data_IF_416099394458
#
_entry.id   IF_416099394458
#
_cell.length_a   1.000
_cell.length_b   1.000
_cell.length_c   1.000
_cell.angle_alpha   90.00
_cell.angle_beta   90.00
_cell.angle_gamma   90.00
#
_symmetry.space_group_name_H-M   'P 1'
#
loop_
_entity.id
_entity.type
_entity.pdbx_description
1 polymer ?
#
# COMPACT_ATOMS: atom_id res chain seq x y z
N UNK A 1 28.42 -36.83 -28.17
CA UNK A 1 27.57 -36.27 -26.90
C UNK A 1 27.45 -35.57 -26.30
N UNK A 2 28.13 -34.22 -26.74
CA UNK A 2 28.75 -33.34 -26.25
C UNK A 2 28.79 -31.57 -26.15
N UNK A 3 27.00 -31.72 -26.21
CA UNK A 3 27.04 -29.87 -26.54
C UNK A 3 25.17 -29.91 -26.73
N UNK A 4 24.29 -30.39 -27.12
CA UNK A 4 23.64 -30.52 -26.94
C UNK A 4 22.35 -30.50 -25.67
N UNK A 5 23.21 -31.43 -24.76
CA UNK A 5 22.31 -31.84 -24.03
C UNK A 5 22.84 -30.47 -22.56
N UNK A 6 23.68 -29.53 -22.33
CA UNK A 6 23.96 -28.89 -21.96
C UNK A 6 22.86 -27.94 -22.33
N UNK A 7 22.64 -27.43 -23.80
CA UNK A 7 21.54 -26.34 -24.03
C UNK A 7 20.31 -26.78 -24.18
N UNK A 8 19.86 -27.68 -23.89
CA UNK A 8 18.37 -28.49 -23.36
C UNK A 8 18.40 -27.88 -21.69
N UNK A 9 19.47 -28.74 -20.80
CA UNK A 9 19.62 -28.16 -19.54
C UNK A 9 19.47 -26.66 -19.43
N UNK A 10 20.12 -25.80 -20.10
CA UNK A 10 20.57 -24.61 -20.29
C UNK A 10 18.89 -24.11 -20.42
N UNK A 11 18.13 -24.12 -21.52
CA UNK A 11 16.76 -23.73 -21.85
C UNK A 11 15.64 -24.06 -20.78
N UNK A 12 15.76 -25.45 -20.14
CA UNK A 12 14.50 -26.23 -19.34
C UNK A 12 14.81 -25.15 -18.06
N UNK A 13 16.21 -24.46 -17.56
CA UNK A 13 16.40 -23.47 -16.55
C UNK A 13 16.07 -22.22 -16.94
N UNK A 14 15.71 -21.82 -17.91
CA UNK A 14 15.55 -20.13 -18.25
C UNK A 14 14.59 -20.40 -17.99
N UNK A 15 13.87 -18.39 -18.24
CA UNK A 15 13.30 -18.05 -18.50
C UNK A 15 12.38 -18.23 -19.79
N UNK A 16 13.47 -17.88 -20.48
CA UNK A 16 13.43 -17.98 -22.03
C UNK A 16 13.35 -19.02 -22.87
N UNK A 17 12.61 -19.62 -23.76
CA UNK A 17 12.75 -20.92 -24.96
C UNK A 17 13.34 -20.78 -25.80
N UNK A 18 14.09 -20.26 -25.82
CA UNK A 18 15.37 -20.06 -26.86
C UNK A 18 17.16 -19.47 -26.49
N UNK A 19 18.04 -20.47 -26.77
CA UNK A 19 18.84 -20.48 -26.54
C UNK A 19 20.08 -19.05 -26.54
N UNK A 20 19.52 -18.29 -27.24
CA UNK A 20 20.51 -16.70 -27.37
C UNK A 20 19.91 -16.20 -26.29
N UNK A 21 18.60 -15.97 -25.48
CA UNK A 21 18.34 -15.64 -24.50
C UNK A 21 18.72 -16.42 -23.18
N UNK A 22 18.27 -17.28 -23.24
CA UNK A 22 19.02 -18.15 -22.31
C UNK A 22 20.24 -18.09 -21.72
N UNK A 23 21.04 -18.11 -22.70
CA UNK A 23 22.80 -18.41 -22.38
C UNK A 23 22.91 -16.29 -21.68
N UNK A 24 22.01 -15.27 -21.66
CA UNK A 24 22.13 -14.80 -21.52
C UNK A 24 22.12 -14.28 -19.66
N UNK A 25 21.00 -15.00 -19.51
CA UNK A 25 20.27 -14.78 -17.94
C UNK A 25 21.40 -15.53 -17.33
N UNK A 26 22.49 -15.99 -17.35
CA UNK A 26 23.65 -16.52 -16.25
C UNK A 26 24.88 -15.56 -16.17
N UNK A 27 25.63 -15.03 -14.81
CA UNK A 27 26.26 -13.74 -15.50
C UNK A 27 27.28 -13.97 -14.20
N UNK A 28 26.74 -14.72 -13.11
CA UNK A 28 28.39 -14.75 -12.33
C UNK A 28 28.61 -16.44 -12.11
N UNK A 29 29.94 -16.66 -11.99
CA UNK A 29 30.55 -17.70 -12.29
C UNK A 29 31.48 -17.92 -10.88
N UNK A 30 31.19 -19.06 -10.08
CA UNK A 30 32.34 -19.11 -9.11
C UNK A 30 32.92 -20.28 -9.33
N UNK A 31 34.26 -20.08 -8.85
CA UNK A 31 34.96 -21.66 -8.59
C UNK A 31 34.31 -22.01 -7.64
N UNK A 32 34.13 -23.64 -7.53
CA UNK A 32 33.53 -24.16 -6.64
C UNK A 32 34.29 -25.49 -5.59
N UNK A 33 35.11 -25.95 -6.88
CA UNK A 33 36.01 -26.75 -6.40
C UNK A 33 37.21 -27.27 -7.71
N UNK A 34 38.09 -27.92 -6.98
CA UNK A 34 39.54 -28.65 -8.24
C UNK A 34 39.31 -29.54 -7.62
N UNK A 35 39.18 -30.38 -8.58
CA UNK A 35 39.22 -32.02 -8.56
C UNK A 35 40.55 -32.46 -9.22
N UNK A 36 41.41 -32.19 -8.33
CA UNK A 36 42.91 -32.67 -8.37
C UNK A 36 42.91 -34.71 -8.57
N UNK A 37 42.11 -35.02 -8.35
CA UNK A 37 41.61 -36.33 -8.40
C UNK A 37 41.07 -36.43 -10.40
N UNK A 38 40.93 -35.85 -10.75
CA UNK A 38 40.27 -35.78 -12.55
C UNK A 38 38.95 -37.08 -12.05
N UNK A 39 38.01 -37.21 -11.36
CA UNK A 39 37.07 -37.98 -11.31
C UNK A 39 35.81 -37.26 -11.38
N UNK A 40 35.59 -35.77 -11.52
CA UNK A 40 34.43 -35.17 -11.71
C UNK A 40 34.00 -35.11 -12.98
N UNK A 41 32.76 -34.95 -13.14
CA UNK A 41 32.49 -34.42 -14.96
C UNK A 41 31.45 -33.63 -14.83
N UNK A 42 31.67 -33.25 -16.16
CA UNK A 42 30.47 -31.75 -16.41
C UNK A 42 29.32 -31.68 -16.60
N UNK A 43 28.05 -30.99 -16.62
CA UNK A 43 27.04 -31.02 -16.91
C UNK A 43 26.89 -31.37 -18.29
N UNK A 44 27.35 -31.48 -18.92
CA UNK A 44 27.67 -31.29 -20.42
C UNK A 44 28.62 -33.00 -21.09
N UNK A 45 28.91 -33.48 -19.86
CA UNK A 45 28.81 -34.93 -20.16
C UNK A 45 30.18 -35.04 -19.89
N UNK A 46 30.76 -34.29 -20.06
CA UNK A 46 32.47 -34.33 -20.37
C UNK A 46 33.53 -34.39 -18.99
N UNK A 47 34.01 -36.04 -18.71
CA UNK A 47 34.83 -36.23 -18.05
C UNK A 47 36.15 -36.09 -17.72
N UNK A 48 36.38 -36.23 -16.08
CA UNK A 48 37.99 -35.81 -15.61
C UNK A 48 37.79 -34.46 -15.62
N UNK A 49 37.05 -33.62 -15.52
CA UNK A 49 37.30 -31.58 -15.21
C UNK A 49 38.01 -31.55 -14.24
N UNK A 50 39.52 -30.94 -14.22
CA UNK A 50 39.80 -30.32 -12.63
C UNK A 50 39.36 -29.26 -12.44
N UNK A 51 38.73 -28.36 -12.95
CA UNK A 51 38.24 -27.24 -12.08
C UNK A 51 36.47 -27.12 -12.68
N UNK A 52 35.65 -26.86 -11.06
CA UNK A 52 34.03 -27.25 -11.01
C UNK A 52 33.69 -25.88 -11.09
N UNK A 53 33.15 -25.13 -11.82
CA UNK A 53 32.31 -24.17 -11.35
C UNK A 53 31.00 -23.69 -11.35
N UNK A 54 30.07 -23.30 -10.54
CA UNK A 54 28.72 -22.79 -10.38
C UNK A 54 28.30 -21.72 -11.23
N UNK A 55 27.29 -21.58 -11.97
CA UNK A 55 27.44 -20.04 -12.40
C UNK A 55 25.26 -19.77 -12.04
N UNK A 56 25.27 -18.85 -11.64
CA UNK A 56 24.24 -18.19 -11.30
C UNK A 56 23.21 -17.31 -12.06
N UNK A 57 21.83 -17.39 -12.14
CA UNK A 57 21.52 -16.52 -13.08
C UNK A 57 21.21 -15.22 -12.48
N UNK A 58 21.03 -13.94 -12.83
CA UNK A 58 20.86 -13.06 -12.55
C UNK A 58 18.99 -12.22 -12.41
N UNK A 59 18.07 -13.12 -12.47
CA UNK A 59 17.22 -13.08 -12.73
C UNK A 59 16.64 -12.43 -10.72
N UNK A 60 17.54 -13.15 -9.95
CA UNK A 60 16.84 -13.31 -8.39
C UNK A 60 16.66 -14.95 -8.01
N UNK A 61 16.69 -15.81 -8.99
CA UNK A 61 16.18 -16.83 -8.58
C UNK A 61 17.24 -17.80 -7.95
N UNK A 62 17.37 -18.57 -6.95
CA UNK A 62 18.27 -19.12 -6.38
C UNK A 62 19.06 -20.69 -7.37
N UNK A 63 18.48 -20.52 -8.52
CA UNK A 63 19.14 -21.42 -9.41
C UNK A 63 20.33 -21.41 -10.14
N UNK A 64 21.21 -22.71 -9.01
CA UNK A 64 22.49 -22.65 -9.61
C UNK A 64 23.47 -24.00 -11.21
N UNK A 65 23.87 -23.72 -11.67
CA UNK A 65 24.29 -24.57 -12.72
C UNK A 65 25.57 -25.02 -12.22
N UNK A 66 25.40 -26.20 -11.32
CA UNK A 66 26.72 -26.86 -10.85
C UNK A 66 26.73 -28.61 -11.27
N UNK A 67 27.44 -28.95 -11.45
CA UNK A 67 29.37 -28.79 -11.72
C UNK A 67 29.14 -28.11 -13.36
N UNK A 68 29.84 -27.31 -13.63
CA UNK A 68 30.36 -26.79 -15.02
C UNK A 68 31.44 -26.45 -14.96
N UNK A 69 32.07 -27.04 -16.18
CA UNK A 69 34.09 -26.88 -16.58
C UNK A 69 33.75 -25.45 -17.07
N UNK A 70 35.13 -24.53 -16.87
CA UNK A 70 35.62 -23.63 -17.85
C UNK A 70 34.88 -23.56 -19.47
N UNK A 71 35.33 -24.40 -20.02
CA UNK A 71 35.39 -25.09 -21.30
C UNK A 71 33.78 -25.03 -21.71
N UNK A 72 32.67 -25.15 -21.02
CA UNK A 72 31.34 -24.87 -21.00
C UNK A 72 30.56 -23.96 -20.66
N UNK A 73 31.43 -23.58 -19.89
CA UNK A 73 30.96 -21.98 -19.70
C UNK A 73 31.37 -21.19 -20.53
N UNK A 74 32.47 -21.14 -21.07
CA UNK A 74 32.58 -20.18 -22.46
C UNK A 74 31.92 -20.32 -23.62
N UNK A 75 31.05 -21.50 -23.40
CA UNK A 75 30.33 -21.67 -24.90
C UNK A 75 29.22 -20.51 -24.30
N UNK A 76 28.78 -20.24 -23.65
CA UNK A 76 27.62 -19.10 -23.44
C UNK A 76 28.03 -18.07 -24.26
N UNK A 77 29.34 -17.25 -24.97
CA UNK A 77 29.37 -16.31 -25.35
C UNK A 77 28.72 -15.15 -24.85
N UNK A 78 28.82 -15.07 -23.67
CA UNK A 78 28.93 -13.92 -22.89
C UNK A 78 29.42 -13.33 -21.93
N UNK A 79 29.33 -12.27 -22.27
CA UNK A 79 30.83 -11.22 -21.50
C UNK A 79 30.84 -10.97 -20.31
N UNK A 80 29.81 -10.90 -19.93
CA UNK A 80 29.53 -10.57 -18.07
C UNK A 80 30.11 -12.15 -17.31
N UNK A 81 29.57 -13.47 -18.41
CA UNK A 81 29.86 -14.89 -17.52
C UNK A 81 31.39 -14.70 -17.74
N UNK A 82 31.75 -14.35 -18.64
CA UNK A 82 33.42 -14.68 -19.40
C UNK A 82 34.30 -13.98 -18.56
N UNK A 83 33.85 -12.57 -18.07
CA UNK A 83 34.80 -11.63 -17.26
C UNK A 83 34.60 -12.43 -15.76
N UNK A 84 33.38 -12.60 -15.53
CA UNK A 84 33.56 -13.30 -14.10
C UNK A 84 34.36 -14.91 -13.93
N UNK A 85 34.04 -15.48 -14.99
CA UNK A 85 35.01 -16.75 -15.28
C UNK A 85 36.47 -16.25 -14.91
N UNK A 86 37.25 -15.68 -15.69
CA UNK A 86 38.42 -15.10 -15.82
C UNK A 86 38.41 -14.11 -14.42
N UNK A 87 37.72 -13.63 -13.57
CA UNK A 87 37.51 -13.32 -12.16
C UNK A 87 37.91 -14.45 -11.52
N UNK A 88 36.82 -14.92 -11.11
CA UNK A 88 37.26 -17.18 -10.29
C UNK A 88 38.71 -17.56 -10.62
N UNK A 89 38.85 -17.50 -12.01
CA UNK A 89 40.38 -17.75 -12.36
C UNK A 89 41.65 -17.54 -11.67
N UNK A 90 41.30 -16.08 -12.10
CA UNK A 90 42.52 -15.28 -10.91
C UNK A 90 43.13 -15.42 -9.53
N UNK A 91 41.13 -15.11 -9.07
CA UNK A 91 41.62 -15.47 -7.61
C UNK A 91 42.09 -16.70 -7.51
N UNK A 92 41.65 -17.95 -7.99
CA UNK A 92 42.08 -19.27 -7.63
C UNK A 92 44.02 -19.56 -8.31
N UNK A 93 44.01 -18.92 -9.37
CA UNK A 93 45.95 -18.70 -9.26
C UNK A 93 46.52 -17.68 -8.18
N UNK A 94 45.89 -17.27 -7.60
CA UNK A 94 46.55 -16.27 -6.60
C UNK A 94 46.44 -17.13 -5.25
N UNK A 95 45.53 -18.46 -5.42
CA UNK A 95 45.58 -19.31 -4.12
C UNK A 95 46.71 -20.55 -4.09
N UNK A 96 47.18 -20.61 -5.37
CA UNK A 96 48.42 -21.56 -5.47
C UNK A 96 49.65 -21.21 -5.24
N UNK A 97 50.20 -20.03 -4.93
CA UNK A 97 51.85 -19.64 -4.77
C UNK A 97 52.11 -20.46 -3.43
N UNK A 98 52.97 -20.64 -3.38
CA UNK A 98 53.73 -20.87 -1.87
C UNK A 98 54.56 -19.93 -1.16
N UNK A 99 53.76 -19.10 -0.97
CA UNK A 99 54.24 -17.91 -0.20
C UNK A 99 53.07 -16.88 0.55
N UNK A 100 53.09 -16.33 1.13
CA UNK A 100 52.15 -15.36 2.61
C UNK A 100 51.46 -14.51 1.00
N UNK A 101 51.55 -14.13 0.06
CA UNK A 101 50.92 -13.30 -0.70
C UNK A 101 49.92 -14.00 -0.96
N UNK A 102 49.50 -15.08 -0.90
CA UNK A 102 48.42 -15.93 -1.32
C UNK A 102 47.21 -15.71 0.01
N UNK A 103 47.95 -15.75 1.32
CA UNK A 103 47.27 -15.48 2.43
C UNK A 103 46.17 -14.21 1.87
N UNK A 104 46.43 -13.15 2.24
CA UNK A 104 46.04 -12.05 1.30
C UNK A 104 45.35 -12.40 0.21
N UNK A 105 45.26 -12.86 -0.71
CA UNK A 105 44.63 -13.21 -1.64
C UNK A 105 43.16 -14.05 -1.86
N UNK A 106 43.60 -14.89 -0.39
CA UNK A 106 42.57 -15.93 0.07
C UNK A 106 41.56 -15.24 1.05
N UNK A 107 41.75 -14.43 1.73
CA UNK A 107 40.97 -13.58 2.63
C UNK A 107 41.93 -12.20 3.06
N UNK A 108 40.94 -11.22 3.45
CA UNK A 108 41.38 -10.25 3.57
C UNK A 108 40.22 -9.38 5.47
N UNK A 109 41.06 -8.19 5.60
CA UNK A 109 40.62 -8.46 7.26
C UNK A 109 38.89 -8.44 7.68
N UNK A 110 38.06 -7.82 6.63
CA UNK A 110 36.75 -7.62 6.86
C UNK A 110 36.49 -9.22 7.07
N UNK A 111 36.75 -10.22 5.85
CA UNK A 111 36.38 -11.63 6.02
C UNK A 111 37.57 -12.56 7.00
N UNK A 112 38.30 -11.89 7.41
CA UNK A 112 39.01 -12.51 8.62
C UNK A 112 38.03 -12.09 10.15
N UNK A 113 37.92 -10.68 10.17
CA UNK A 113 36.42 -10.20 11.54
C UNK A 113 35.48 -11.06 11.03
N UNK A 114 34.65 -11.20 9.90
CA UNK A 114 33.79 -11.90 10.25
C UNK A 114 34.06 -13.38 10.48
N UNK A 115 34.54 -14.66 10.22
CA UNK A 115 35.10 -15.67 11.01
C UNK A 115 35.72 -15.41 12.17
N UNK A 116 35.83 -14.55 12.89
CA UNK A 116 36.34 -14.10 14.29
C UNK A 116 34.81 -14.30 14.95
N UNK A 117 33.97 -13.60 14.42
CA UNK A 117 32.54 -13.24 15.21
C UNK A 117 31.64 -14.17 15.11
N UNK A 118 31.71 -15.11 13.89
CA UNK A 118 31.14 -16.72 13.94
C UNK A 118 31.64 -17.51 14.43
N UNK A 119 32.87 -17.00 15.03
CA UNK A 119 32.97 -18.51 16.26
C UNK A 119 33.89 -19.68 15.19
N UNK A 120 34.91 -19.25 14.07
CA UNK A 120 35.35 -20.42 13.58
C UNK A 120 36.70 -20.98 14.18
N UNK A 121 37.27 -19.46 15.23
CA UNK A 121 38.60 -19.84 15.66
C UNK A 121 38.27 -20.85 17.30
N UNK A 122 39.08 -21.64 17.15
CA UNK A 122 38.41 -22.77 17.97
C UNK A 122 40.37 -23.18 19.28
N UNK A 123 39.65 -23.03 20.42
CA UNK A 123 40.59 -23.00 21.39
C UNK A 123 41.71 -24.20 21.93
N UNK A 124 43.11 -24.16 21.80
CA UNK A 124 43.71 -25.43 21.60
C UNK A 124 45.19 -24.68 22.65
N UNK A 125 45.84 -25.88 22.39
CA UNK A 125 47.15 -25.56 23.45
C UNK A 125 47.83 -25.01 23.01
N UNK A 126 48.25 -24.73 21.44
CA UNK A 126 48.87 -24.22 20.46
C UNK A 126 48.54 -22.78 20.66
N UNK A 127 46.99 -21.71 20.74
CA UNK A 127 46.97 -20.94 21.13
C UNK A 127 46.59 -20.39 22.06
N UNK A 128 47.78 -21.38 23.19
CA UNK A 128 47.46 -20.97 24.69
C UNK A 128 45.52 -20.85 25.34
N UNK A 129 44.82 -21.53 24.88
CA UNK A 129 43.42 -21.45 24.87
C UNK A 129 42.61 -20.13 24.64
N UNK A 130 43.34 -19.46 23.31
CA UNK A 130 42.70 -17.91 23.54
C UNK A 130 42.79 -17.88 21.86
N UNK A 131 41.64 -17.93 21.25
CA UNK A 131 41.35 -18.04 19.80
C UNK A 131 41.76 -16.43 19.40
N UNK A 132 41.59 -15.44 20.34
CA UNK A 132 42.70 -14.33 19.73
C UNK A 132 43.88 -14.22 19.05
N UNK A 133 44.48 -15.07 19.66
CA UNK A 133 46.04 -15.59 19.57
C UNK A 133 45.92 -16.05 17.97
N UNK A 134 45.13 -16.51 17.60
CA UNK A 134 45.43 -16.83 16.16
C UNK A 134 44.71 -15.96 15.25
N UNK A 135 43.47 -15.14 15.44
CA UNK A 135 43.11 -14.18 14.96
C UNK A 135 43.94 -12.93 14.51
N UNK A 136 44.95 -12.62 15.90
CA UNK A 136 45.45 -12.15 15.76
C UNK A 136 47.24 -12.08 15.01
N UNK A 137 47.48 -13.41 14.90
CA UNK A 137 48.77 -13.81 14.25
C UNK A 137 48.16 -13.81 12.40
N UNK A 138 46.92 -14.17 12.18
CA UNK A 138 46.33 -13.99 10.86
C UNK A 138 45.91 -12.36 10.37
N UNK A 139 45.74 -11.63 11.37
CA UNK A 139 45.63 -10.55 11.11
C UNK A 139 47.17 -9.31 11.10
N UNK A 140 48.28 -10.19 11.95
CA UNK A 140 49.71 -9.84 11.66
C UNK A 140 49.94 -10.26 10.40
N UNK A 141 49.61 -11.22 9.49
CA UNK A 141 49.90 -12.07 8.25
C UNK A 141 49.72 -11.05 7.17
N UNK A 142 47.68 -10.29 7.43
CA UNK A 142 47.55 -9.86 6.29
C UNK A 142 47.48 -8.44 6.34
N UNK A 143 48.83 -7.67 7.59
CA UNK A 143 49.26 -6.62 7.53
C UNK A 143 49.96 -5.87 6.48
N UNK A 144 50.28 -4.64 6.65
CA UNK A 144 51.36 -4.05 5.05
C UNK A 144 52.17 -4.01 5.94
N UNK A 145 52.61 -4.02 7.34
CA UNK A 145 53.77 -3.95 7.79
C UNK A 145 54.77 -5.13 7.09
N UNK A 146 55.84 -5.06 7.31
CA UNK A 146 57.02 -5.63 6.77
C UNK A 146 57.77 -6.61 7.68
N UNK A 147 57.57 -6.12 9.04
CA UNK A 147 57.55 -6.81 10.41
C UNK A 147 56.47 -7.55 10.79
N UNK A 148 55.49 -7.20 10.84
CA UNK A 148 54.18 -7.42 11.64
C UNK A 148 54.62 -9.29 10.86
N UNK A 149 54.52 -9.13 9.48
CA UNK A 149 54.51 -10.05 8.37
C UNK A 149 55.29 -10.90 8.92
N UNK A 150 56.69 -10.86 8.72
CA UNK A 150 57.86 -11.59 9.13
C UNK A 150 57.29 -12.56 10.46
N UNK A 151 56.75 -11.93 11.52
CA UNK A 151 56.51 -12.18 12.71
C UNK A 151 55.23 -13.48 12.60
N UNK A 152 54.67 -13.35 12.07
CA UNK A 152 53.50 -14.60 11.35
C UNK A 152 54.47 -15.70 10.15
N UNK A 153 55.25 -15.56 9.37
CA UNK A 153 55.37 -16.06 8.73
C UNK A 153 56.67 -17.28 9.53
N UNK A 154 57.05 -16.64 10.38
CA UNK A 154 57.53 -17.80 11.20
C UNK A 154 56.74 -18.86 11.90
N UNK A 155 55.48 -18.63 11.74
CA UNK A 155 54.03 -19.64 12.48
C UNK A 155 53.55 -19.87 11.44
N UNK A 156 54.08 -20.43 10.35
CA UNK A 156 53.38 -20.58 9.15
C UNK A 156 52.75 -21.42 9.33
N UNK A 157 53.11 -22.76 9.73
CA UNK A 157 52.37 -24.32 10.46
C UNK A 157 51.45 -23.74 10.93
N UNK A 158 51.35 -22.71 11.97
CA UNK A 158 49.94 -22.63 12.71
C UNK A 158 48.98 -22.46 11.85
N UNK A 159 48.98 -20.91 10.89
CA UNK A 159 48.38 -20.65 9.94
C UNK A 159 47.92 -21.58 8.94
N UNK A 160 48.81 -22.12 8.20
CA UNK A 160 48.28 -23.62 7.60
C UNK A 160 47.04 -24.68 8.04
N UNK A 161 47.31 -24.77 9.40
CA UNK A 161 47.21 -25.73 10.22
C UNK A 161 45.25 -25.01 10.56
N UNK A 162 45.31 -23.93 11.22
CA UNK A 162 44.11 -23.32 11.24
C UNK A 162 43.30 -23.11 10.01
N UNK A 163 43.59 -22.83 8.76
CA UNK A 163 43.37 -22.97 7.71
C UNK A 163 42.55 -23.72 7.20
N UNK A 164 43.25 -25.10 7.31
CA UNK A 164 42.54 -26.56 6.81
C UNK A 164 41.64 -27.48 7.87
N UNK A 165 41.98 -27.20 8.95
CA UNK A 165 41.52 -28.02 10.53
C UNK A 165 39.92 -26.97 10.84
N UNK A 166 40.37 -25.86 11.17
CA UNK A 166 39.37 -25.02 11.66
C UNK A 166 38.33 -24.36 10.58
N UNK A 167 39.06 -24.16 9.21
CA UNK A 167 38.07 -22.91 8.38
C UNK A 167 37.69 -23.92 7.62
N UNK A 168 37.99 -25.55 7.61
CA UNK A 168 37.67 -26.04 6.65
C UNK A 168 36.48 -27.46 7.09
N UNK A 169 35.78 -27.45 7.36
CA UNK A 169 34.25 -28.20 7.72
C UNK A 169 33.41 -27.86 6.40
N UNK A 170 32.95 -26.72 6.09
CA UNK A 170 32.28 -26.74 4.91
C UNK A 170 32.76 -26.76 3.43
N UNK A 171 34.05 -27.60 2.93
CA UNK A 171 34.70 -27.35 1.87
C UNK A 171 35.02 -28.78 1.37
N UNK A 172 34.05 -30.16 1.72
CA UNK A 172 34.57 -31.65 0.81
C UNK A 172 33.32 -32.31 1.12
N UNK A 173 32.26 -31.95 0.14
CA UNK A 173 31.24 -32.92 -0.11
C UNK A 173 31.18 -33.32 -1.17
N UNK A 174 31.15 -34.69 -1.70
CA UNK A 174 30.85 -35.06 -3.20
C UNK A 174 29.78 -35.14 -3.58
N UNK A 175 29.11 -34.06 -4.16
CA UNK A 175 27.51 -33.61 -4.76
C UNK A 175 27.28 -35.06 -5.75
N UNK A 176 25.81 -35.94 -5.45
CA UNK A 176 25.12 -36.63 -5.76
C UNK A 176 24.66 -35.82 -7.35
N UNK A 177 24.82 -35.60 -8.50
CA UNK A 177 24.09 -34.43 -9.41
C UNK A 177 22.66 -35.28 -9.74
N UNK A 178 22.38 -36.42 -9.22
CA UNK A 178 21.03 -36.99 -9.25
C UNK A 178 20.36 -36.86 -8.65
N UNK A 179 21.00 -36.65 -6.93
CA UNK A 179 19.90 -35.88 -6.00
C UNK A 179 19.26 -34.68 -6.45
N UNK A 180 20.35 -33.66 -6.71
CA UNK A 180 20.46 -32.31 -6.78
C UNK A 180 18.93 -32.38 -8.23
N UNK A 181 19.33 -33.25 -8.54
CA UNK A 181 18.28 -32.83 -10.12
C UNK A 181 16.79 -33.20 -9.66
N UNK A 182 16.99 -34.17 -8.35
CA UNK A 182 15.52 -34.38 -7.83
C UNK A 182 15.47 -33.71 -6.99
N UNK A 183 16.19 -32.81 -6.29
CA UNK A 183 15.34 -31.47 -5.34
C UNK A 183 14.88 -30.44 -5.94
N UNK A 184 15.74 -30.25 -7.47
CA UNK A 184 15.54 -28.99 -8.03
C UNK A 184 14.30 -29.26 -9.22
N UNK A 185 13.87 -30.08 -9.20
CA UNK A 185 12.67 -30.37 -9.37
C UNK A 185 11.45 -30.28 -8.19
N UNK A 186 11.76 -30.60 -7.30
CA UNK A 186 11.04 -30.69 -5.91
C UNK A 186 10.94 -29.41 -5.94
N UNK A 187 11.77 -28.22 -6.03
CA UNK A 187 11.74 -27.01 -5.61
C UNK A 187 10.64 -26.11 -6.50
N UNK A 188 11.07 -26.11 -7.85
CA UNK A 188 10.09 -25.52 -9.13
C UNK A 188 8.73 -26.17 -8.88
N UNK A 189 8.48 -27.08 -8.14
CA UNK A 189 7.06 -27.68 -8.27
C UNK A 189 6.17 -27.29 -7.29
N UNK A 190 7.37 -27.22 -5.84
CA UNK A 190 6.86 -26.35 -4.68
C UNK A 190 6.48 -24.91 -4.85
N UNK A 191 7.67 -23.90 -5.61
CA UNK A 191 7.59 -22.50 -6.22
C UNK A 191 6.28 -22.34 -7.11
N UNK A 192 5.63 -23.46 -8.32
CA UNK A 192 4.76 -23.36 -8.97
C UNK A 192 3.70 -23.40 -7.77
N UNK A 193 3.64 -24.55 -7.12
CA UNK A 193 2.50 -24.72 -6.09
C UNK A 193 2.53 -22.89 -5.14
N UNK A 194 2.97 -22.88 -4.54
CA UNK A 194 3.03 -20.99 -3.95
C UNK A 194 2.79 -20.40 -4.59
N UNK A 195 3.24 -20.05 -5.82
CA UNK A 195 2.41 -19.45 -7.02
C UNK A 195 0.91 -19.61 -6.96
N UNK A 196 0.62 -20.93 -7.45
CA UNK A 196 -0.74 -21.13 -7.10
C UNK A 196 -1.50 -20.85 -5.75
N UNK A 197 -1.22 -21.19 -4.66
CA UNK A 197 -1.98 -20.87 -3.73
C UNK A 197 -1.94 -19.05 -3.36
N UNK A 198 -0.68 -18.24 -3.55
CA UNK A 198 -0.61 -16.91 -3.54
C UNK A 198 -1.77 -16.54 -4.53
N UNK A 199 -1.63 -16.88 -5.93
CA UNK A 199 -3.23 -16.55 -6.91
C UNK A 199 -4.11 -16.34 -6.60
N UNK A 200 -4.01 -17.92 -5.71
CA UNK A 200 -5.51 -18.55 -4.82
C UNK A 200 -5.88 -17.39 -3.94
N UNK A 201 -5.40 -16.99 -3.16
CA UNK A 201 -5.40 -16.69 -2.11
C UNK A 201 -5.74 -14.57 -2.61
N UNK A 202 -4.92 -13.79 -3.26
CA UNK A 202 -5.73 -13.27 -4.46
C UNK A 202 -6.92 -12.90 -4.72
N UNK A 203 -7.02 -13.84 -5.45
CA UNK A 203 -8.25 -13.75 -5.92
C UNK A 203 -9.57 -14.01 -4.97
N UNK A 204 -9.38 -14.73 -3.88
CA UNK A 204 -10.65 -14.94 -2.49
C UNK A 204 -10.15 -13.13 -2.06
N UNK A 205 -9.28 -12.71 -2.04
CA UNK A 205 -9.18 -11.27 -1.29
C UNK A 205 -10.43 -10.11 -2.13
N UNK A 206 -10.02 -10.48 -3.24
CA UNK A 206 -10.43 -9.37 -4.75
C UNK A 206 -12.23 -9.70 -4.23
N UNK A 207 -12.23 -11.09 -4.50
CA UNK A 207 -14.00 -11.41 -3.93
C UNK A 207 -14.32 -10.73 -2.94
N UNK A 208 -13.41 -10.80 -1.90
CA UNK A 208 -13.92 -10.63 -0.47
C UNK A 208 -14.16 -8.85 -0.51
N UNK A 209 -13.47 -8.52 -1.11
CA UNK A 209 -13.41 -6.40 -1.33
C UNK A 209 -14.67 -6.37 -2.29
N UNK A 210 -14.95 -7.55 -3.35
CA UNK A 210 -16.43 -6.55 -4.23
C UNK A 210 -17.60 -7.04 -3.76
N UNK A 211 -17.57 -7.86 -2.39
CA UNK A 211 -18.44 -8.57 -1.90
C UNK A 211 -19.03 -7.56 -0.58
N UNK A 212 -17.76 -6.70 0.05
CA UNK A 212 -18.00 -5.73 0.93
C UNK A 212 -18.31 -4.32 0.19
N UNK A 213 -17.79 -4.16 -1.32
CA UNK A 213 -18.52 -2.92 -1.86
C UNK A 213 -20.03 -3.29 -2.15
N UNK A 214 -20.46 -4.43 -2.63
CA UNK A 214 -21.83 -4.88 -2.70
C UNK A 214 -22.61 -4.29 -1.40
N UNK A 215 -22.05 -4.77 -0.26
CA UNK A 215 -22.98 -4.96 1.01
C UNK A 215 -22.91 -3.51 1.68
N UNK A 216 -21.70 -2.50 1.34
CA UNK A 216 -21.61 -1.07 1.41
C UNK A 216 -22.68 -0.26 0.93
N UNK A 217 -22.69 -0.87 -0.43
CA UNK A 217 -23.61 0.18 -1.46
C UNK A 217 -25.04 -0.33 -0.95
N UNK A 218 -25.50 -1.28 -1.26
CA UNK A 218 -26.99 -1.83 -0.42
C UNK A 218 -27.28 -1.25 1.17
N UNK A 219 -26.42 -1.32 2.07
CA UNK A 219 -26.55 -0.42 3.26
C UNK A 219 -26.69 0.72 3.13
N UNK A 220 -25.89 1.54 2.26
CA UNK A 220 -25.76 3.21 1.39
C UNK A 220 -27.83 3.74 1.10
N UNK A 221 -27.72 2.21 -0.05
CA UNK A 221 -28.89 2.67 -0.20
C UNK A 221 -30.45 2.25 0.30
N UNK A 222 -30.27 1.40 1.46
CA UNK A 222 -30.83 1.38 2.76
C UNK A 222 -31.24 2.37 3.21
N UNK A 223 -29.96 3.07 3.82
CA UNK A 223 -30.16 4.32 4.73
C UNK A 223 -30.73 5.39 3.76
N UNK A 224 -30.36 5.77 2.60
CA UNK A 224 -31.19 6.45 1.97
C UNK A 224 -32.84 6.48 1.84
N UNK A 225 -33.33 5.48 1.36
CA UNK A 225 -34.83 5.27 1.90
C UNK A 225 -35.22 5.20 3.05
N UNK A 226 -34.15 5.17 4.06
CA UNK A 226 -34.84 5.40 5.56
C UNK A 226 -34.89 6.77 5.84
N UNK A 227 -33.87 7.74 5.58
CA UNK A 227 -33.97 8.83 5.11
C UNK A 227 -35.11 9.84 4.50
N UNK A 228 -35.22 8.98 3.05
CA UNK A 228 -36.51 9.62 2.71
C UNK A 228 -37.25 9.52 3.31
N UNK A 229 -37.81 8.36 4.03
CA UNK A 229 -39.15 7.93 4.88
C UNK A 229 -39.15 9.06 6.29
N UNK A 230 -37.76 9.03 6.98
CA UNK A 230 -38.18 9.74 7.81
C UNK A 230 -38.21 11.47 7.56
N UNK A 231 -37.95 11.73 6.48
CA UNK A 231 -38.61 13.07 6.03
C UNK A 231 -39.71 13.32 5.55
N UNK A 232 -40.22 12.18 4.54
CA UNK A 232 -41.65 12.48 4.49
C UNK A 232 -42.35 12.34 5.43
N UNK A 233 -42.25 11.64 6.40
CA UNK A 233 -42.82 11.39 7.72
C UNK A 233 -42.78 12.57 8.51
N UNK A 234 -42.04 13.52 8.54
CA UNK A 234 -41.89 15.02 9.18
C UNK A 234 -42.48 15.54 8.55
N UNK A 235 -42.78 16.08 6.93
CA UNK A 235 -43.09 17.00 5.99
C UNK A 235 -44.85 16.57 6.22
N UNK A 236 -45.42 15.22 6.05
CA UNK A 236 -47.17 14.67 6.54
C UNK A 236 -47.70 15.51 7.51
N UNK A 237 -46.40 14.79 8.76
CA UNK A 237 -47.13 15.55 10.37
C UNK A 237 -47.04 16.88 9.92
N UNK A 238 -46.25 18.20 9.47
CA UNK A 238 -46.55 19.25 9.16
C UNK A 238 -47.56 19.71 8.21
N UNK A 239 -48.09 18.65 7.37
CA UNK A 239 -49.45 19.09 6.66
C UNK A 239 -50.42 18.30 7.43
N UNK A 240 -50.42 17.61 8.10
CA UNK A 240 -51.68 17.10 9.04
C UNK A 240 -51.99 18.46 9.78
N UNK A 241 -51.12 19.61 10.05
CA UNK A 241 -51.24 20.31 11.59
C UNK A 241 -52.12 21.83 10.78
N UNK A 242 -52.19 21.23 9.19
CA UNK A 242 -52.75 22.31 8.53
C UNK A 242 -54.43 21.96 8.24
N UNK A 243 -55.04 23.06 8.49
CA UNK A 243 -56.76 23.02 8.32
C UNK A 243 -57.28 23.50 7.38
N UNK A 244 -56.38 24.08 6.27
CA UNK A 244 -56.99 24.98 5.03
C UNK A 244 -57.26 23.79 4.29
N UNK A 245 -58.22 24.15 3.26
CA UNK A 245 -59.10 23.66 1.97
C UNK A 245 -57.71 23.46 1.11
N UNK A 246 -57.09 24.13 0.45
CA UNK A 246 -55.72 24.06 0.33
C UNK A 246 -55.09 22.96 0.21
N UNK A 247 -54.89 22.67 1.50
CA UNK A 247 -53.99 21.48 2.56
C UNK A 247 -55.12 19.95 2.15
N UNK A 248 -56.15 20.48 2.02
CA UNK A 248 -56.88 19.37 2.24
C UNK A 248 -56.75 18.60 0.81
N UNK A 249 -56.69 19.56 -0.65
CA UNK A 249 -56.45 18.97 -2.09
C UNK A 249 -54.82 18.17 -2.19
N UNK A 250 -53.85 18.59 -1.20
CA UNK A 250 -52.62 18.65 -1.51
C UNK A 250 -52.46 16.82 -0.48
N UNK A 251 -53.23 16.46 0.39
CA UNK A 251 -53.43 15.64 0.82
C UNK A 251 -53.74 14.39 0.34
N UNK A 252 -55.10 14.84 -0.15
CA UNK A 252 -55.75 13.68 -1.33
C UNK A 252 -54.75 13.74 -2.35
N UNK A 253 -54.47 14.74 -3.15
CA UNK A 253 -52.94 14.73 -4.04
C UNK A 253 -51.51 13.31 -4.04
N UNK A 254 -51.31 13.55 -2.06
CA UNK A 254 -50.44 12.97 -1.73
C UNK A 254 -50.98 10.76 -1.87
N UNK A 255 -52.22 11.57 -1.26
CA UNK A 255 -52.76 9.64 -0.83
C UNK A 255 -52.95 9.12 -2.16
N UNK A 256 -53.38 9.78 -3.40
CA UNK A 256 -53.09 9.27 -4.80
C UNK A 256 -51.62 8.36 -5.57
N UNK A 257 -50.59 9.35 -5.26
CA UNK A 257 -49.23 8.89 -5.21
C UNK A 257 -48.63 8.02 -4.87
N UNK A 258 -48.32 6.99 -5.73
CA UNK A 258 -47.88 5.66 -5.27
C UNK A 258 -46.30 5.91 -4.88
N UNK A 259 -45.49 7.15 -5.59
CA UNK A 259 -44.18 7.48 -5.46
C UNK A 259 -43.94 7.98 -4.17
N UNK A 260 -42.98 8.16 -3.42
CA UNK A 260 -42.18 8.72 -2.14
C UNK A 260 -42.07 9.59 -2.38
N UNK A 261 -41.27 9.88 -3.28
CA UNK A 261 -40.54 11.40 -3.85
C UNK A 261 -41.12 12.44 -4.59
N UNK A 262 -42.10 11.68 -5.37
CA UNK A 262 -43.63 12.63 -5.40
C UNK A 262 -44.26 13.11 -4.26
N UNK A 263 -44.46 12.33 -3.42
CA UNK A 263 -45.20 12.75 -2.19
C UNK A 263 -44.37 14.01 -1.56
N UNK A 264 -43.11 13.43 -1.17
CA UNK A 264 -42.24 14.44 -0.47
C UNK A 264 -42.36 15.85 -1.56
N UNK A 265 -41.82 15.93 -3.07
CA UNK A 265 -41.90 17.09 -3.92
C UNK A 265 -43.40 17.84 -4.13
N UNK A 266 -44.80 17.18 -3.64
CA UNK A 266 -45.93 17.85 -3.67
C UNK A 266 -45.68 18.87 -2.08
N UNK A 267 -45.53 17.88 -1.31
CA UNK A 267 -45.56 18.42 0.29
C UNK A 267 -44.59 19.52 0.53
N UNK A 268 -43.15 19.46 0.01
CA UNK A 268 -42.50 20.45 0.02
C UNK A 268 -42.77 21.88 -0.80
N UNK A 269 -43.29 21.30 -2.27
CA UNK A 269 -43.98 22.68 -2.69
C UNK A 269 -44.75 23.65 -2.18
N UNK A 270 -46.16 22.83 -1.63
CA UNK A 270 -46.95 23.25 -0.68
C UNK A 270 -46.05 23.88 0.49
N UNK A 271 -45.49 23.61 1.18
CA UNK A 271 -44.83 24.33 2.33
C UNK A 271 -43.28 25.19 2.03
N UNK A 272 -43.10 25.77 0.65
CA UNK A 272 -42.75 26.42 0.38
C UNK A 272 -43.37 27.21 -0.22
N UNK A 273 -44.62 27.06 -1.23
CA UNK A 273 -45.96 28.13 -1.46
C UNK A 273 -46.13 29.02 0.28
N UNK A 274 -46.76 27.69 1.30
CA UNK A 274 -47.41 28.27 2.15
C UNK A 274 -46.37 29.40 3.16
N UNK A 275 -45.28 29.36 3.00
CA UNK A 275 -43.65 30.06 3.38
C UNK A 275 -43.74 31.62 3.05
N UNK A 276 -43.73 31.33 1.24
CA UNK A 276 -43.99 32.31 0.76
C UNK A 276 -45.09 33.81 0.81
N UNK A 277 -46.03 32.73 0.97
CA UNK A 277 -47.31 33.48 1.17
C UNK A 277 -46.93 34.36 2.54
N UNK A 278 -46.87 33.30 3.44
CA UNK A 278 -47.06 34.30 4.89
C UNK A 278 -45.82 35.00 5.00
N UNK A 279 -44.49 34.84 3.98
CA UNK A 279 -43.79 36.35 4.12
C UNK A 279 -44.04 37.30 2.97
N UNK A 280 -44.70 37.54 2.52
CA UNK A 280 -45.58 38.54 1.45
C UNK A 280 -46.48 39.14 3.01
N UNK A 281 -46.94 38.36 3.22
CA UNK A 281 -48.26 39.14 4.07
C UNK A 281 -47.14 39.87 4.94
N UNK A 282 -46.21 39.25 5.97
CA UNK A 282 -45.68 40.21 6.47
C UNK A 282 -44.76 41.50 6.49
N UNK A 283 -44.24 41.36 4.86
CA UNK A 283 -43.49 42.69 3.87
C UNK A 283 -44.67 43.42 3.76
N UNK A 284 -46.16 43.35 3.09
CA UNK A 284 -46.97 43.70 2.78
C UNK A 284 -47.89 44.98 4.10
N UNK A 285 -47.70 43.84 5.22
CA UNK A 285 -48.48 44.54 6.64
C UNK A 285 -46.98 45.68 7.29
N UNK A 286 -46.04 45.52 6.69
CA UNK A 286 -45.11 45.94 7.32
C UNK A 286 -44.94 47.22 6.18
N UNK A 287 -45.05 47.08 4.80
CA UNK A 287 -44.70 48.27 4.03
C UNK A 287 -46.02 49.47 5.04
N UNK A 288 -47.47 48.90 5.12
CA UNK A 288 -48.60 49.80 5.85
C UNK A 288 -48.25 50.57 6.86
N UNK A 289 -46.81 50.14 7.71
CA UNK A 289 -46.34 50.65 8.95
C UNK A 289 -46.46 52.18 9.02
N UNK A 290 -45.65 52.74 7.49
CA UNK A 290 -45.72 54.02 7.38
C UNK A 290 -47.33 55.16 7.55
N UNK A 291 -48.60 54.38 6.95
CA UNK A 291 -49.49 55.03 6.80
C UNK A 291 -50.26 54.68 8.11
N UNK A 292 -50.00 53.54 8.97
CA UNK A 292 -50.58 53.77 10.29
C UNK A 292 -49.82 54.54 11.27
N UNK A 293 -48.59 54.70 10.65
CA UNK A 293 -48.05 55.75 11.71
C UNK A 293 -48.12 57.21 11.71
N UNK A 294 -49.10 57.40 10.41
CA UNK A 294 -49.39 59.02 9.64
C UNK A 294 -50.81 59.31 10.35
N UNK A 295 -51.84 58.36 9.98
CA UNK A 295 -52.97 58.18 10.26
C UNK A 295 -53.36 58.08 12.01
N UNK A 296 -52.48 57.42 13.07
CA UNK A 296 -51.95 57.60 14.05
C UNK A 296 -51.92 59.08 14.44
N UNK A 297 -51.30 59.56 13.77
CA UNK A 297 -51.24 61.03 14.57
C UNK A 297 -52.03 61.72 14.44
N UNK A 298 -52.97 61.73 13.08
CA UNK A 298 -54.23 62.43 12.97
C UNK A 298 -54.93 61.90 13.81
N UNK A 299 -55.82 60.64 14.10
CA UNK A 299 -56.17 60.41 15.21
C UNK A 299 -55.89 60.87 16.32
N UNK A 300 -54.67 61.21 16.89
CA UNK A 300 -53.95 62.01 18.13
C UNK A 300 -54.30 63.42 18.19
N UNK A 301 -53.83 63.82 17.12
CA UNK A 301 -54.83 65.53 17.06
C UNK A 301 -56.14 65.87 17.34
N UNK A 302 -56.93 65.09 17.16
CA UNK A 302 -58.30 64.39 18.05
C UNK A 302 -58.50 64.87 19.57
N UNK A 303 -57.20 64.21 20.30
CA UNK A 303 -57.86 64.28 21.60
C UNK A 303 -58.45 65.37 22.25
N UNK A 304 -58.19 66.19 21.98
CA UNK A 304 -59.00 67.62 22.53
C UNK A 304 -60.49 67.38 21.87
N UNK A 305 -60.46 66.99 21.19
CA UNK A 305 -61.56 67.27 20.40
C UNK A 305 -63.24 66.31 20.40
N UNK A 306 -62.64 64.53 20.66
CA UNK A 306 -63.58 63.90 21.46
C UNK A 306 -62.44 62.73 21.93
N UNK A 307 -63.10 62.53 23.22
CA UNK A 307 -62.80 61.30 24.12
C UNK A 307 -62.42 60.05 23.39
N UNK A 308 -63.18 59.97 22.18
CA UNK A 308 -62.95 58.76 21.70
C UNK A 308 -62.41 58.20 20.86
N UNK A 309 -61.13 59.53 20.47
CA UNK A 309 -60.06 59.44 19.79
C UNK A 309 -58.99 58.39 20.52
N UNK A 310 -59.03 58.89 21.46
CA UNK A 310 -58.28 58.17 22.63
C UNK A 310 -58.38 56.75 22.93
N UNK A 311 -59.60 56.08 23.01
CA UNK A 311 -60.19 55.23 23.40
C UNK A 311 -59.59 54.33 21.96
N UNK A 312 -59.94 55.13 21.21
CA UNK A 312 -59.84 54.25 19.40
C UNK A 312 -58.27 53.86 19.57
N UNK A 313 -57.31 54.53 19.51
CA UNK A 313 -55.71 54.55 20.16
C UNK A 313 -55.88 53.68 21.07
N UNK A 314 -56.11 53.62 22.17
CA UNK A 314 -55.83 52.20 23.25
C UNK A 314 -56.64 51.18 22.94
N UNK A 315 -57.45 51.12 22.14
CA UNK A 315 -58.37 49.44 21.24
C UNK A 315 -57.18 49.13 20.56
N UNK A 316 -56.24 50.25 19.87
CA UNK A 316 -55.77 49.40 18.50
C UNK A 316 -54.20 48.74 19.29
N UNK A 317 -53.83 49.45 20.23
CA UNK A 317 -52.12 49.41 21.01
C UNK A 317 -52.88 47.69 21.41
N UNK A 318 -54.09 47.33 22.20
CA UNK A 318 -54.25 46.22 23.38
C UNK A 318 -54.66 45.12 22.51
N UNK A 319 -55.41 45.48 21.28
CA UNK A 319 -56.24 44.22 20.87
C UNK A 319 -56.03 44.26 19.15
N UNK A 320 -55.43 44.80 18.34
CA UNK A 320 -55.38 44.63 17.09
C UNK A 320 -53.93 44.00 16.30
N UNK A 321 -54.21 43.06 16.08
CA UNK A 321 -52.78 42.16 15.72
C UNK A 321 -52.15 42.73 14.49
N UNK A 322 -52.72 43.50 13.21
CA UNK A 322 -52.07 43.29 12.08
C UNK A 322 -51.85 45.00 11.96
N UNK A 323 -51.20 45.71 11.10
CA UNK A 323 -50.95 47.41 10.58
C UNK A 323 -52.68 47.19 9.95
N UNK A 324 -52.60 46.36 9.08
CA UNK A 324 -54.00 46.68 8.28
C UNK A 324 -55.53 46.75 8.96
N UNK A 325 -55.33 46.22 9.88
CA UNK A 325 -56.29 46.25 11.38
C UNK A 325 -56.43 47.44 11.66
N UNK A 326 -55.07 48.15 11.99
CA UNK A 326 -54.89 48.95 12.90
C UNK A 326 -55.79 50.28 11.78
N UNK A 327 -54.74 50.33 10.68
CA UNK A 327 -55.53 51.25 9.69
C UNK A 327 -57.44 51.31 9.73
N UNK A 328 -58.08 49.73 9.62
CA UNK A 328 -59.18 50.31 9.31
C UNK A 328 -59.79 50.80 10.65
N UNK A 329 -59.83 50.61 11.61
CA UNK A 329 -60.30 51.14 13.22
C UNK A 329 -59.75 52.95 12.95
N UNK A 330 -58.60 53.13 12.53
CA UNK A 330 -58.43 54.67 12.39
C UNK A 330 -58.86 55.36 11.47
N UNK A 331 -58.98 54.80 10.64
CA UNK A 331 -59.79 55.51 8.73
C UNK A 331 -61.62 55.16 9.45
N UNK A 332 -61.87 54.61 9.97
CA UNK A 332 -63.45 54.42 10.41
C UNK A 332 -63.81 55.60 11.11
N UNK A 333 -62.72 55.79 12.45
CA UNK A 333 -63.02 57.03 13.29
C UNK A 333 -62.48 58.17 12.55
N UNK A 334 -61.62 58.40 11.81
CA UNK A 334 -61.64 59.57 11.22
C UNK A 334 -62.79 60.13 9.93
N UNK A 335 -63.44 58.88 9.71
CA UNK A 335 -64.82 59.24 8.67
C UNK A 335 -65.68 59.50 9.91
N UNK A 336 -66.01 58.85 10.71
CA UNK A 336 -67.05 58.88 11.72
C UNK A 336 -66.97 61.01 11.89
N UNK A 337 -66.21 61.16 12.70
CA UNK A 337 -65.58 62.58 12.64
C UNK A 337 -65.74 63.52 11.67
N UNK A 338 -65.23 63.25 10.19
CA UNK A 338 -65.83 63.81 9.20
C UNK A 338 -67.27 64.18 8.90
N UNK A 339 -68.05 62.94 9.09
CA UNK A 339 -69.21 62.64 9.18
C UNK A 339 -70.51 63.58 10.21
N UNK A 340 -69.37 64.19 10.93
CA UNK A 340 -70.19 64.96 11.82
C UNK A 340 -70.98 64.07 13.05
N UNK A 341 -70.41 62.56 13.08
CA UNK A 341 -71.31 61.88 14.08
C UNK A 341 -70.63 61.54 15.47
N UNK A 342 -70.03 62.74 15.60
CA UNK A 342 -68.92 62.19 17.17
C UNK A 342 -68.39 64.05 17.65
#
# INVERSE_FOLDING_TARGET
MSHDYLKETIIRLSSSDNWEQARMEWTKAKLIKIDSSHRQSCLCGHKNIKKLFSIVRNDGSEIELYPIGSSCIEKFENEELTKSLKKAEKIYKLKEGDSFQDLRDMMDIELLDQFYEEGYFKEDKENEFNTWNDYILFKMALSRSGKERQLAYNKMDRILYVVNDYLRPELNGIFDIDEYKKNLKLWKKEEEEEKKRQEKLRRAAEEERIQRQKEAREKKLQEQKLQKQKKYDRLLAWLNQQMDPESQEVKDSVKRSSDLDKKIDLITYFKNLKEKQSRQEIENDADLLSEVMRLRRQVKSLYPRTPRAKKCIDYVDHYAKSNREHLFYMKRLLKEVEEGRL
#
